data_IF_814254407969
#
_entry.id   IF_814254407969
#
_cell.length_a   1.000
_cell.length_b   1.000
_cell.length_c   1.000
_cell.angle_alpha   90.00
_cell.angle_beta   90.00
_cell.angle_gamma   90.00
#
_symmetry.space_group_name_H-M   'P 1'
#
loop_
_entity.id
_entity.type
_entity.pdbx_description
1 polymer ?
#
# COMPACT_ATOMS: atom_id res chain seq x y z
N UNK A 1 -20.11 -9.32 0.54
CA UNK A 1 -20.40 -8.51 -0.19
C UNK A 1 -20.46 -6.85 0.33
N UNK A 2 -21.32 -7.10 1.74
CA UNK A 2 -21.52 -5.82 2.22
C UNK A 2 -19.77 -4.93 3.05
N UNK A 3 -18.94 -6.02 2.78
CA UNK A 3 -17.83 -5.54 3.53
C UNK A 3 -16.54 -4.78 2.14
N UNK A 4 -16.66 -5.07 1.07
CA UNK A 4 -15.60 -4.29 0.14
C UNK A 4 -16.79 -3.12 -0.36
N UNK A 5 -17.58 -3.54 -0.46
CA UNK A 5 -18.83 -2.55 -1.52
C UNK A 5 -20.07 -2.46 -0.67
N UNK A 6 -20.46 -1.33 -0.64
CA UNK A 6 -22.23 -1.09 -0.41
C UNK A 6 -23.08 -1.87 -0.94
N UNK A 7 -23.38 -1.77 -2.31
CA UNK A 7 -23.77 -2.25 -2.96
C UNK A 7 -22.77 -2.97 -4.38
N UNK A 8 -23.82 -3.92 -4.89
CA UNK A 8 -23.33 -4.60 -6.33
C UNK A 8 -23.41 -3.54 -7.76
N UNK A 9 -23.61 -2.54 -7.74
CA UNK A 9 -23.77 -1.23 -8.43
C UNK A 9 -22.19 -0.67 -8.28
N UNK A 10 -22.02 -0.37 -7.22
CA UNK A 10 -20.19 0.34 -6.83
C UNK A 10 -19.41 -1.03 -7.04
N UNK A 11 -19.52 -2.26 -6.50
CA UNK A 11 -18.72 -3.50 -7.29
C UNK A 11 -18.55 -3.67 -9.15
N UNK A 12 -19.68 -3.04 -9.64
CA UNK A 12 -19.52 -3.01 -11.34
C UNK A 12 -19.32 -2.01 -11.67
N UNK A 13 -19.17 -0.75 -11.09
CA UNK A 13 -18.26 0.11 -11.84
C UNK A 13 -17.08 0.48 -11.26
N UNK A 14 -16.71 -0.26 -10.11
CA UNK A 14 -15.12 -0.21 -9.86
C UNK A 14 -14.34 -1.19 -10.77
N UNK A 15 -15.38 -3.02 -10.98
CA UNK A 15 -14.73 -3.60 -11.66
C UNK A 15 -14.63 -3.03 -13.28
N UNK A 16 -15.39 -2.45 -13.86
CA UNK A 16 -15.37 -1.60 -14.88
C UNK A 16 -14.39 -0.14 -15.39
N UNK A 17 -14.32 -0.18 -14.62
CA UNK A 17 -12.88 1.63 -13.98
C UNK A 17 -11.53 0.50 -14.34
N UNK A 18 -11.43 -0.71 -14.06
CA UNK A 18 -10.10 -1.44 -13.61
C UNK A 18 -9.93 -2.13 -15.13
N UNK A 19 -10.72 -3.04 -15.32
CA UNK A 19 -10.74 -3.84 -16.68
C UNK A 19 -11.51 -3.20 -18.29
N UNK A 20 -12.01 -2.15 -17.95
CA UNK A 20 -12.63 -1.52 -18.94
C UNK A 20 -13.89 -2.17 -19.37
N UNK A 21 -14.57 -1.40 -20.51
CA UNK A 21 -15.59 -2.18 -20.88
C UNK A 21 -15.84 -2.50 -23.01
N UNK A 22 -16.65 -3.82 -22.69
CA UNK A 22 -16.73 -3.92 -24.52
C UNK A 22 -18.30 -4.32 -24.63
N UNK A 23 -18.80 -3.58 -25.47
CA UNK A 23 -20.21 -3.57 -25.79
C UNK A 23 -20.33 -4.21 -27.00
N UNK A 24 -20.99 -5.67 -26.99
CA UNK A 24 -20.92 -6.00 -28.40
C UNK A 24 -22.59 -5.82 -29.03
N UNK A 25 -23.08 -5.31 -29.96
CA UNK A 25 -24.34 -5.07 -30.62
C UNK A 25 -24.48 -6.01 -31.93
N UNK A 26 -25.68 -6.19 -31.74
CA UNK A 26 -26.41 -7.70 -32.70
C UNK A 26 -26.81 -6.58 -33.94
N UNK A 27 -27.06 -5.45 -33.70
CA UNK A 27 -27.83 -4.95 -35.06
C UNK A 27 -26.96 -4.78 -36.48
N UNK A 28 -27.50 -4.63 -37.28
CA UNK A 28 -27.18 -4.76 -38.76
C UNK A 28 -26.87 -2.95 -39.17
N UNK A 29 -25.93 -2.92 -39.77
CA UNK A 29 -25.10 -1.59 -40.30
C UNK A 29 -24.67 -0.46 -39.15
N UNK A 30 -24.69 -0.99 -38.05
CA UNK A 30 -23.63 -0.77 -37.09
C UNK A 30 -22.44 -0.95 -36.41
N UNK A 31 -21.82 -0.18 -36.27
CA UNK A 31 -20.59 -0.41 -35.07
C UNK A 31 -20.87 -1.69 -34.12
N UNK A 32 -20.50 -2.44 -34.33
CA UNK A 32 -20.53 -3.72 -33.97
C UNK A 32 -20.29 -4.05 -32.48
N UNK A 33 -18.96 -3.40 -32.42
CA UNK A 33 -18.15 -3.44 -31.54
C UNK A 33 -17.58 -2.00 -31.12
N UNK A 34 -17.66 -1.81 -29.40
CA UNK A 34 -17.20 -0.34 -29.01
C UNK A 34 -16.76 -0.97 -27.78
N UNK A 35 -15.41 0.46 -27.13
CA UNK A 35 -14.77 -0.27 -26.32
C UNK A 35 -14.43 1.19 -25.27
N UNK A 36 -14.42 0.91 -24.10
CA UNK A 36 -13.27 1.82 -23.05
C UNK A 36 -12.29 0.72 -22.36
N UNK A 37 -11.38 1.33 -22.62
CA UNK A 37 -10.19 0.80 -21.81
C UNK A 37 -10.27 1.31 -20.41
N UNK A 38 -9.87 -0.06 -19.36
CA UNK A 38 -9.89 0.08 -18.18
C UNK A 38 -8.36 0.59 -17.93
N UNK A 39 -8.48 1.94 -16.90
CA UNK A 39 -7.65 2.35 -15.98
C UNK A 39 -6.23 1.26 -15.36
N UNK A 40 -6.79 -0.09 -15.40
CA UNK A 40 -6.25 -1.24 -14.75
C UNK A 40 -6.05 -1.09 -12.14
N UNK A 41 -5.40 -2.02 -12.37
CA UNK A 41 -5.32 -2.27 -11.04
C UNK A 41 -4.12 -1.03 -10.21
N UNK A 42 -2.65 -0.96 -11.00
CA UNK A 42 -1.84 0.31 -10.58
C UNK A 42 -2.72 1.66 -10.24
N UNK A 43 -3.63 2.04 -10.90
CA UNK A 43 -4.15 3.30 -11.09
C UNK A 43 -5.24 3.56 -9.68
N UNK A 44 -5.76 2.26 -10.01
CA UNK A 44 -6.96 2.47 -8.22
C UNK A 44 -6.39 2.19 -7.09
N UNK A 45 -4.96 1.23 -7.34
CA UNK A 45 -3.71 1.43 -6.12
C UNK A 45 -3.20 2.99 -5.67
N UNK A 46 -2.82 3.56 -6.74
CA UNK A 46 -2.48 5.20 -6.09
C UNK A 46 -3.40 6.02 -6.05
N UNK A 47 -5.25 5.80 -5.78
CA UNK A 47 -5.99 6.29 -5.90
C UNK A 47 -6.45 5.97 -4.45
N UNK A 48 -6.73 4.85 -3.90
CA UNK A 48 -6.59 3.96 -2.95
C UNK A 48 -6.05 4.57 -1.51
N UNK A 49 -4.89 4.78 -2.06
CA UNK A 49 -3.25 5.04 -1.26
C UNK A 49 -3.37 6.29 -0.70
N UNK A 50 -3.88 7.12 -1.84
CA UNK A 50 -4.29 9.10 -2.21
C UNK A 50 -5.23 9.51 -0.59
N UNK A 51 -6.28 8.73 -1.23
CA UNK A 51 -7.33 8.73 -0.01
C UNK A 51 -6.94 8.05 1.49
N UNK A 52 -6.33 6.88 1.04
CA UNK A 52 -6.30 6.62 2.91
C UNK A 52 -4.94 7.35 3.36
N UNK A 53 -3.92 8.04 2.80
CA UNK A 53 -3.33 8.89 3.09
C UNK A 53 -3.80 10.22 4.10
N UNK A 54 -4.67 10.62 3.16
CA UNK A 54 -5.65 11.64 3.99
C UNK A 54 -6.08 11.02 5.21
N UNK A 55 -6.95 10.39 5.26
CA UNK A 55 -7.66 9.46 5.88
C UNK A 55 -7.14 9.69 7.79
N UNK A 56 -6.00 8.93 7.00
CA UNK A 56 -4.84 8.35 8.12
C UNK A 56 -4.15 9.48 8.94
N UNK A 57 -3.81 10.50 8.06
CA UNK A 57 -2.94 11.80 8.66
C UNK A 57 -3.84 12.63 9.34
N UNK A 58 -5.04 13.25 9.07
CA UNK A 58 -6.05 13.02 9.72
C UNK A 58 -6.63 12.94 10.98
N UNK A 59 -6.58 11.71 11.13
CA UNK A 59 -6.48 10.65 12.35
C UNK A 59 -5.48 10.91 12.96
N UNK A 60 -4.09 11.11 12.74
CA UNK A 60 -3.06 11.08 13.49
C UNK A 60 -3.01 12.19 14.01
N UNK A 61 -3.03 13.14 12.85
CA UNK A 61 -3.04 15.00 13.11
C UNK A 61 -4.20 15.60 14.23
N UNK A 62 -4.86 14.46 14.84
CA UNK A 62 -6.46 14.73 15.60
C UNK A 62 -7.42 15.51 15.19
N UNK A 63 -7.18 15.84 13.45
CA UNK A 63 -8.41 16.30 12.53
C UNK A 63 -9.49 15.73 12.78
N UNK A 64 -9.89 14.56 13.24
CA UNK A 64 -10.44 13.53 13.16
C UNK A 64 -10.62 12.56 14.19
N UNK A 65 -11.53 12.61 15.15
CA UNK A 65 -11.69 11.49 15.76
C UNK A 65 -11.64 9.92 15.79
N UNK A 66 -11.16 9.49 16.36
CA UNK A 66 -10.94 7.75 15.85
C UNK A 66 -12.19 6.74 16.57
N UNK A 67 -13.15 7.63 15.64
CA UNK A 67 -14.59 6.79 16.10
C UNK A 67 -14.62 5.26 14.92
N UNK A 68 -14.99 4.25 15.92
CA UNK A 68 -15.29 2.98 15.11
C UNK A 68 -15.32 3.17 13.29
N UNK A 69 -16.17 4.28 12.78
CA UNK A 69 -16.34 4.20 11.53
C UNK A 69 -15.53 4.73 10.33
N UNK A 70 -14.43 6.09 11.57
CA UNK A 70 -13.30 6.71 10.60
C UNK A 70 -12.38 5.23 10.77
N UNK A 71 -12.21 4.50 11.64
CA UNK A 71 -11.36 3.49 11.95
C UNK A 71 -11.43 2.29 10.72
N UNK A 72 -12.78 2.25 10.38
CA UNK A 72 -13.28 1.14 9.55
C UNK A 72 -12.49 2.12 7.84
N UNK A 73 -12.74 3.04 7.81
CA UNK A 73 -12.55 3.67 6.80
C UNK A 73 -11.24 3.66 6.19
N UNK A 74 -10.28 3.65 7.43
CA UNK A 74 -8.82 3.25 7.29
C UNK A 74 -7.99 2.02 7.05
N UNK A 75 -9.30 1.08 7.59
CA UNK A 75 -9.21 -0.23 7.56
C UNK A 75 -9.04 -1.40 6.10
N UNK A 76 -8.58 -2.46 5.69
CA UNK A 76 -8.44 -3.30 5.10
C UNK A 76 -9.59 -4.40 5.20
N UNK A 77 -9.78 -4.58 6.29
CA UNK A 77 -11.05 -5.50 6.34
C UNK A 77 -10.65 -7.00 7.36
N UNK A 78 -11.05 -7.85 7.80
CA UNK A 78 -10.60 -8.77 8.93
C UNK A 78 -9.68 -9.01 8.48
N UNK A 79 -8.85 -9.00 9.88
CA UNK A 79 -7.55 -9.45 10.46
C UNK A 79 -6.51 -7.90 9.65
N UNK A 80 -6.75 -7.09 9.16
CA UNK A 80 -5.97 -5.60 8.83
C UNK A 80 -7.08 -4.70 9.12
N UNK A 81 -6.97 -4.50 10.50
CA UNK A 81 -8.11 -3.63 11.02
C UNK A 81 -6.97 -2.29 11.84
N UNK A 82 -6.88 -1.09 11.63
CA UNK A 82 -6.23 -0.19 12.12
C UNK A 82 -7.42 0.23 13.61
N UNK A 83 -6.61 0.23 14.70
CA UNK A 83 -7.20 0.20 15.83
C UNK A 83 -6.72 1.53 16.28
N UNK A 84 -7.44 2.64 17.52
CA UNK A 84 -7.45 3.82 18.37
C UNK A 84 -5.84 3.71 18.65
N UNK A 85 -5.48 2.46 19.50
CA UNK A 85 -4.08 2.01 19.91
C UNK A 85 -3.12 2.14 18.89
N UNK A 86 -3.69 2.16 17.71
CA UNK A 86 -2.74 2.38 16.01
C UNK A 86 -2.40 3.81 16.40
N UNK A 87 -3.39 3.89 16.12
CA UNK A 87 -3.69 5.83 15.82
C UNK A 87 -2.75 6.56 16.97
N UNK A 88 -3.25 6.33 18.38
CA UNK A 88 -2.60 7.15 19.20
C UNK A 88 -1.23 6.31 19.43
N UNK A 89 -0.47 5.34 19.18
CA UNK A 89 1.00 5.04 19.20
C UNK A 89 1.53 6.01 18.02
N UNK A 90 0.91 6.22 16.66
CA UNK A 90 1.56 6.62 15.50
C UNK A 90 1.61 8.23 15.99
N UNK A 91 0.66 8.78 16.79
CA UNK A 91 0.82 10.21 16.81
C UNK A 91 1.66 10.76 18.08
N UNK A 92 2.59 9.25 18.68
CA UNK A 92 3.47 10.11 19.60
C UNK A 92 4.75 9.72 19.27
N UNK A 93 5.06 8.69 17.86
CA UNK A 93 6.19 8.39 17.42
C UNK A 93 6.87 9.74 16.63
N UNK A 94 8.07 9.71 16.42
CA UNK A 94 8.99 11.07 16.31
C UNK A 94 8.50 10.91 14.44
N UNK A 95 8.75 9.86 14.26
CA UNK A 95 8.33 9.33 12.55
C UNK A 95 7.00 9.32 12.08
N UNK A 96 5.79 10.21 12.66
CA UNK A 96 4.67 9.82 12.83
C UNK A 96 3.78 10.08 11.51
N UNK A 97 4.93 10.64 10.22
CA UNK A 97 4.50 11.16 8.89
C UNK A 97 4.88 9.72 7.95
N UNK A 98 5.69 9.70 8.44
CA UNK A 98 6.66 7.99 7.42
C UNK A 98 6.13 7.12 7.47
N UNK A 99 5.76 6.80 8.95
CA UNK A 99 4.82 6.12 9.89
C UNK A 99 2.92 6.01 8.70
N UNK A 100 3.12 6.80 8.55
CA UNK A 100 1.30 7.44 8.50
C UNK A 100 0.92 6.70 7.00
N UNK A 101 2.33 6.75 5.90
CA UNK A 101 2.22 7.02 4.93
C UNK A 101 2.39 5.47 4.41
N UNK A 102 3.39 5.01 5.26
CA UNK A 102 3.55 3.21 5.07
C UNK A 102 1.74 2.48 5.63
N UNK A 103 1.76 3.02 6.18
CA UNK A 103 0.24 1.99 6.51
C UNK A 103 -0.93 2.71 5.76
N UNK A 104 -0.50 3.58 5.36
CA UNK A 104 -1.78 4.32 3.88
C UNK A 104 -1.47 3.22 2.98
N UNK A 105 0.15 3.00 2.55
CA UNK A 105 0.24 1.98 1.21
C UNK A 105 0.08 0.33 2.10
N UNK A 106 0.45 0.08 2.89
CA UNK A 106 0.15 -1.49 3.30
C UNK A 106 -1.40 -1.65 2.91
N UNK A 107 -2.08 -0.55 3.65
CA UNK A 107 -3.76 -0.88 3.62
C UNK A 107 -4.64 -0.62 2.11
N UNK A 108 -4.01 0.52 1.54
CA UNK A 108 -4.42 0.24 0.19
C UNK A 108 -3.57 -0.61 -0.87
N UNK A 109 -2.78 -1.58 -0.42
CA UNK A 109 -2.36 -2.32 -1.29
C UNK A 109 -3.27 -3.79 -1.20
N UNK A 110 -3.55 -4.10 0.40
CA UNK A 110 -4.75 -5.08 0.88
C UNK A 110 -6.18 -4.30 0.41
N UNK A 111 -6.77 -3.36 0.69
CA UNK A 111 -7.73 -3.21 -0.10
C UNK A 111 -7.92 -4.04 -1.60
N UNK A 112 -7.00 -3.20 -2.45
CA UNK A 112 -6.85 -3.24 -3.92
C UNK A 112 -6.86 -4.61 -4.57
N UNK A 113 -5.99 -5.86 -3.82
CA UNK A 113 -5.80 -6.49 -3.87
C UNK A 113 -7.29 -7.47 -3.46
N UNK A 114 -7.57 -7.30 -2.66
CA UNK A 114 -9.19 -7.54 -2.08
C UNK A 114 -10.39 -7.42 -2.81
N UNK A 115 -10.42 -6.14 -3.22
CA UNK A 115 -11.36 -5.57 -4.51
C UNK A 115 -10.77 -6.43 -5.95
N UNK A 116 -9.41 -6.37 -6.31
CA UNK A 116 -9.15 -7.39 -7.53
C UNK A 116 -9.70 -8.90 -7.58
N UNK A 117 -9.81 -9.61 -5.92
CA UNK A 117 -9.86 -11.08 -6.00
C UNK A 117 -11.22 -10.86 -5.91
N UNK A 118 -12.40 -10.17 -5.83
CA UNK A 118 -13.73 -10.13 -5.60
C UNK A 118 -13.94 -10.19 -6.96
N UNK A 119 -13.91 -8.88 -7.79
CA UNK A 119 -13.79 -8.79 -9.26
C UNK A 119 -13.71 -9.71 -10.30
N UNK A 120 -12.73 -10.70 -9.97
CA UNK A 120 -12.39 -11.92 -10.33
C UNK A 120 -13.82 -12.83 -10.12
N UNK A 121 -13.96 -13.08 -9.03
CA UNK A 121 -15.34 -14.42 -8.67
C UNK A 121 -16.21 -13.67 -9.59
N UNK A 122 -16.69 -12.70 -8.98
CA UNK A 122 -17.82 -11.86 -9.46
C UNK A 122 -18.02 -11.99 -11.32
N UNK A 123 -16.85 -11.53 -12.40
CA UNK A 123 -16.43 -11.93 -13.59
C UNK A 123 -17.20 -13.17 -13.88
N UNK A 124 -16.37 -14.14 -13.39
CA UNK A 124 -16.18 -15.89 -13.36
C UNK A 124 -17.56 -16.51 -12.68
N UNK A 125 -18.48 -15.93 -11.90
CA UNK A 125 -19.76 -16.11 -11.73
C UNK A 125 -20.64 -16.05 -12.67
N UNK A 126 -20.70 -14.46 -13.67
CA UNK A 126 -21.42 -13.73 -14.64
C UNK A 126 -20.87 -14.64 -15.99
N UNK A 127 -20.23 -15.20 -15.99
CA UNK A 127 -19.37 -15.70 -17.30
C UNK A 127 -20.30 -17.53 -17.37
N UNK A 128 -20.72 -17.46 -15.89
CA UNK A 128 -21.22 -19.03 -16.05
C UNK A 128 -22.77 -18.85 -15.90
N UNK A 129 -23.01 -17.63 -16.47
CA UNK A 129 -24.90 -17.72 -17.03
C UNK A 129 -24.76 -17.68 -18.24
N UNK A 130 -26.08 -19.01 -18.48
CA UNK A 130 -26.74 -18.98 -19.64
C UNK A 130 -26.50 -18.33 -20.61
N UNK A 131 -27.37 -17.06 -20.67
CA UNK A 131 -27.44 -16.10 -21.63
C UNK A 131 -25.63 -15.04 -21.85
N UNK A 132 -25.16 -15.71 -21.46
CA UNK A 132 -23.30 -15.29 -21.37
C UNK A 132 -22.47 -16.37 -21.90
N UNK A 133 -22.69 -17.53 -21.35
CA UNK A 133 -22.22 -18.56 -22.05
C UNK A 133 -21.95 -19.24 -22.60
N UNK A 134 -23.01 -18.79 -23.56
CA UNK A 134 -23.88 -19.33 -25.20
C UNK A 134 -22.83 -18.24 -26.42
N UNK A 135 -22.52 -16.95 -25.41
CA UNK A 135 -22.12 -16.26 -26.74
C UNK A 135 -20.14 -16.05 -26.58
N UNK A 136 -19.81 -16.73 -27.79
CA UNK A 136 -18.07 -16.83 -27.82
C UNK A 136 -17.76 -15.82 -28.28
N UNK A 137 -17.91 -14.37 -29.02
CA UNK A 137 -17.65 -13.26 -28.71
C UNK A 137 -17.02 -13.03 -27.47
N UNK A 138 -18.32 -12.67 -26.80
CA UNK A 138 -18.69 -12.27 -25.25
C UNK A 138 -17.38 -13.15 -24.63
N UNK A 139 -17.79 -14.06 -24.39
CA UNK A 139 -16.34 -15.41 -23.90
C UNK A 139 -15.06 -14.86 -23.65
N UNK A 140 -15.09 -15.27 -24.82
CA UNK A 140 -13.19 -14.35 -25.49
C UNK A 140 -12.79 -13.11 -24.89
N UNK A 141 -13.28 -12.08 -25.15
CA UNK A 141 -13.49 -10.45 -24.85
C UNK A 141 -13.14 -10.81 -23.29
N UNK A 142 -13.83 -11.49 -22.50
CA UNK A 142 -14.45 -12.05 -21.12
C UNK A 142 -12.92 -12.65 -20.86
N UNK A 143 -12.29 -13.85 -20.94
CA UNK A 143 -11.28 -14.23 -20.97
C UNK A 143 -9.89 -13.74 -21.01
N UNK A 144 -10.14 -12.96 -22.14
CA UNK A 144 -8.97 -11.59 -22.40
C UNK A 144 -8.54 -10.44 -20.84
N UNK A 145 -10.08 -10.27 -20.38
CA UNK A 145 -9.55 -9.31 -19.67
C UNK A 145 -10.19 -10.34 -18.02
N UNK A 146 -10.30 -10.93 -17.98
CA UNK A 146 -9.77 -12.15 -16.61
C UNK A 146 -8.29 -12.40 -16.48
N UNK A 147 -7.77 -12.66 -18.45
CA UNK A 147 -6.12 -12.80 -18.14
C UNK A 147 -5.09 -12.28 -17.44
N UNK A 148 -5.61 -10.69 -17.91
CA UNK A 148 -4.94 -9.59 -17.63
C UNK A 148 -5.56 -8.91 -16.37
N UNK A 149 -6.41 -9.39 -15.67
CA UNK A 149 -6.47 -9.06 -14.09
C UNK A 149 -5.84 -9.67 -13.31
N UNK A 150 -5.67 -11.19 -13.67
CA UNK A 150 -4.93 -11.59 -13.24
C UNK A 150 -3.69 -11.89 -13.04
N UNK A 151 -2.93 -11.57 -14.36
CA UNK A 151 -1.56 -10.65 -14.50
C UNK A 151 -1.25 -9.35 -13.63
N UNK A 152 -2.37 -8.61 -13.29
CA UNK A 152 -2.17 -7.93 -12.56
C UNK A 152 -2.40 -7.65 -10.92
N UNK A 153 -3.22 -8.88 -10.79
CA UNK A 153 -3.20 -9.32 -9.74
C UNK A 153 -2.23 -10.00 -9.52
N UNK A 154 -1.48 -10.43 -10.16
CA UNK A 154 -0.02 -11.29 -9.39
C UNK A 154 1.03 -10.50 -9.28
N UNK A 155 1.33 -8.97 -9.97
CA UNK A 155 1.77 -7.86 -10.27
C UNK A 155 2.01 -7.21 -8.76
N UNK A 156 0.49 -7.18 -8.01
CA UNK A 156 0.12 -6.51 -6.69
C UNK A 156 0.64 -7.53 -5.70
N UNK A 157 0.15 -8.58 -5.95
CA UNK A 157 1.19 -9.86 -5.23
C UNK A 157 2.57 -9.50 -4.67
N UNK A 158 3.25 -9.73 -5.72
CA UNK A 158 4.32 -9.36 -5.84
C UNK A 158 5.30 -7.96 -5.10
N UNK A 159 4.67 -7.18 -5.44
CA UNK A 159 5.07 -5.55 -5.12
C UNK A 159 4.82 -5.83 -3.66
N UNK A 160 3.36 -6.62 -3.01
CA UNK A 160 3.22 -6.31 -1.39
C UNK A 160 4.37 -7.21 -0.79
N UNK A 161 4.85 -8.69 -1.36
CA UNK A 161 6.15 -9.42 -0.89
C UNK A 161 7.18 -8.31 -0.78
N UNK A 162 7.48 -7.79 -1.95
CA UNK A 162 9.10 -7.04 -2.05
C UNK A 162 9.02 -5.77 -0.83
N UNK A 163 7.59 -4.88 -1.20
CA UNK A 163 7.77 -4.05 0.33
C UNK A 163 7.96 -4.10 1.46
N UNK A 164 7.11 -5.67 1.75
CA UNK A 164 7.55 -6.27 2.86
C UNK A 164 9.01 -6.52 3.39
N UNK A 165 9.47 -7.53 2.27
CA UNK A 165 11.16 -7.96 2.39
C UNK A 165 11.97 -6.66 2.71
N UNK A 166 11.55 -5.98 1.72
CA UNK A 166 12.35 -4.23 1.85
C UNK A 166 12.16 -3.62 3.27
N UNK A 167 11.12 -3.73 3.85
CA UNK A 167 10.60 -3.05 4.85
C UNK A 167 11.61 -3.39 6.24
N UNK A 168 11.18 -4.91 6.20
CA UNK A 168 12.34 -5.85 7.37
C UNK A 168 13.57 -5.18 6.70
N UNK A 169 14.41 -5.29 6.02
CA UNK A 169 15.92 -5.31 5.58
C UNK A 169 16.67 -4.04 6.18
N UNK A 170 15.45 -2.70 5.47
CA UNK A 170 15.77 -1.51 6.44
C UNK A 170 15.72 -1.19 7.77
N UNK A 171 14.68 -1.62 8.48
CA UNK A 171 14.55 -1.98 9.57
C UNK A 171 16.19 -2.38 9.93
N UNK A 172 16.30 -3.54 9.68
CA UNK A 172 17.40 -3.76 10.30
C UNK A 172 18.86 -3.61 10.01
N UNK A 173 19.19 -2.87 8.25
CA UNK A 173 20.35 -1.90 8.78
C UNK A 173 20.34 -0.70 9.50
N UNK A 174 19.04 -0.32 9.50
CA UNK A 174 18.96 0.80 10.67
C UNK A 174 19.52 0.87 11.94
N UNK A 175 18.88 -0.32 12.48
CA UNK A 175 19.45 -0.80 13.81
C UNK A 175 20.40 -1.27 13.83
N UNK A 176 21.39 -2.25 13.45
CA UNK A 176 22.93 -2.26 12.54
C UNK A 176 23.76 -1.12 13.00
N UNK A 177 23.42 -0.02 12.11
CA UNK A 177 23.65 1.50 12.10
C UNK A 177 23.75 2.15 13.48
N UNK A 178 22.73 1.60 14.64
CA UNK A 178 22.56 3.03 15.38
C UNK A 178 23.92 2.09 16.43
N UNK A 179 23.75 0.21 16.19
CA UNK A 179 24.51 -0.68 17.43
C UNK A 179 25.69 0.11 16.93
N UNK A 180 26.29 0.27 15.86
CA UNK A 180 27.79 0.02 15.82
C UNK A 180 27.84 1.44 15.63
N UNK A 181 27.29 2.55 16.25
CA UNK A 181 27.61 3.92 16.83
C UNK A 181 27.62 3.76 18.24
N UNK A 182 26.51 2.92 18.87
CA UNK A 182 26.51 2.62 20.30
C UNK A 182 28.14 2.24 20.28
N UNK A 183 28.37 1.04 19.51
CA UNK A 183 29.52 0.55 19.79
C UNK A 183 30.75 1.42 19.82
N UNK A 184 31.20 2.29 18.53
CA UNK A 184 31.97 3.19 18.42
C UNK A 184 31.76 4.56 19.44
N UNK A 185 30.59 4.78 20.44
CA UNK A 185 30.63 5.30 21.50
C UNK A 185 31.12 5.03 23.17
N UNK A 186 30.88 3.73 23.23
CA UNK A 186 31.31 3.27 24.29
C UNK A 186 33.49 2.66 24.30
N UNK A 187 33.82 2.62 22.97
CA UNK A 187 35.05 2.49 22.73
C UNK A 187 35.82 3.01 24.30
N UNK A 188 36.28 3.02 25.39
CA UNK A 188 36.52 3.15 26.24
C UNK A 188 38.35 4.27 25.87
N UNK A 189 38.54 5.02 26.26
CA UNK A 189 39.63 6.14 26.45
C UNK A 189 40.57 6.11 25.33
N UNK A 190 40.36 7.01 24.29
CA UNK A 190 41.22 7.75 23.35
C UNK A 190 42.22 8.83 24.41
N UNK A 191 43.79 7.70 24.42
CA UNK A 191 44.62 8.67 25.37
C UNK A 191 44.65 9.44 24.51
N UNK A 192 44.04 10.82 24.86
CA UNK A 192 44.92 12.30 24.14
C UNK A 192 46.36 12.32 25.19
N UNK A 193 46.96 12.15 23.61
CA UNK A 193 48.43 12.79 24.41
C UNK A 193 48.05 13.89 25.78
N UNK A 194 48.31 13.86 26.50
CA UNK A 194 48.83 14.85 27.72
C UNK A 194 48.97 16.07 27.27
N UNK A 195 48.91 17.32 27.13
CA UNK A 195 48.78 18.28 26.29
C UNK A 195 50.16 18.82 27.47
N UNK A 196 51.27 18.78 26.37
CA UNK A 196 52.60 19.09 26.35
C UNK A 196 52.97 20.50 26.84
N UNK A 197 51.46 21.27 27.70
CA UNK A 197 51.98 22.74 27.77
C UNK A 197 51.32 22.74 29.37
N UNK A 198 52.06 23.44 29.81
CA UNK A 198 51.26 23.98 31.49
C UNK A 198 50.35 24.87 31.78
N UNK A 199 49.59 25.18 32.90
CA UNK A 199 48.51 25.75 32.57
C UNK A 199 48.46 27.41 32.67
N UNK A 200 49.68 27.51 31.79
CA UNK A 200 49.83 29.08 31.28
C UNK A 200 49.97 28.90 29.96
N UNK A 201 50.20 27.75 29.16
CA UNK A 201 49.93 27.27 27.56
C UNK A 201 51.47 27.12 27.40
N UNK A 202 52.12 27.31 27.91
CA UNK A 202 53.63 27.01 27.48
C UNK A 202 54.53 25.60 27.44
N UNK A 203 55.12 25.14 26.28
CA UNK A 203 55.54 24.28 26.15
C UNK A 203 56.22 23.46 27.77
N UNK A 204 56.07 22.55 27.73
CA UNK A 204 56.72 21.80 28.57
C UNK A 204 58.63 21.76 28.49
N UNK A 205 59.40 22.48 29.04
CA UNK A 205 60.51 21.77 28.77
C UNK A 205 61.44 21.13 29.70
N UNK A 206 61.13 19.65 28.85
CA UNK A 206 61.91 19.17 29.76
C UNK A 206 62.70 18.46 28.83
N UNK A 207 64.15 19.04 29.60
CA UNK A 207 65.79 18.58 28.90
C UNK A 207 65.99 16.98 28.83
N UNK A 208 66.41 16.99 27.53
CA UNK A 208 67.47 16.27 27.85
C UNK A 208 67.17 14.27 27.72
#
# INVERSE_FOLDING_TARGET
MCTIWQDPQEAANWTKSVIGETELRTCDGCEKKQGQAGTGLMKALEEEQTTLAENLADLVSGNTDPSPSALNAVSAGPGLSVSRGVIEAIRKDPDAELLTQRLAGEMALSRTLTKAMWARRMLLAGASEPGISNNEEGMTELERKLTHLDRDIDALKSELEVRTALANNAAQLALQRVAQRRANTSAPGVNLPESRRDNRGRPSEEAN
#
